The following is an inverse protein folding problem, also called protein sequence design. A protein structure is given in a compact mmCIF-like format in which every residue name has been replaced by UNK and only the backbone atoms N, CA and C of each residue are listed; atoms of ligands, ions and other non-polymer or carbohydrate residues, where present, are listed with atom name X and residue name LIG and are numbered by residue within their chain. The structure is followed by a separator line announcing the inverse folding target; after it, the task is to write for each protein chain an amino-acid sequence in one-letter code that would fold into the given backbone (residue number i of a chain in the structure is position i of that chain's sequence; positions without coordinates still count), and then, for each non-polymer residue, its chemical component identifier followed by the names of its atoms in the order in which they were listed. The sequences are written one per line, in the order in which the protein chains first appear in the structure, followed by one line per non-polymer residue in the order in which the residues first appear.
data_IF_699944215553
#
_entry.id   IF_699944215553
#
_cell.length_a   1.000
_cell.length_b   1.000
_cell.length_c   1.000
_cell.angle_alpha   90.00
_cell.angle_beta   90.00
_cell.angle_gamma   90.00
#
_symmetry.space_group_name_H-M   'P 1'
#
loop_
_entity.id
_entity.type
_entity.pdbx_description
1 polymer ?
#
# COMPACT_ATOMS: atom_id res chain seq x y z
N UNK A 1 -11.92 -16.36 2.02
CA UNK A 1 -12.29 -14.63 2.80
C UNK A 1 -10.84 -14.28 3.47
N UNK A 2 -10.79 -15.40 4.53
CA UNK A 2 -9.62 -15.74 5.34
C UNK A 2 -8.36 -15.25 5.05
N UNK A 3 -7.60 -16.18 3.86
CA UNK A 3 -6.71 -15.84 3.21
C UNK A 3 -6.48 -14.37 2.69
N UNK A 4 -7.35 -14.16 2.18
CA UNK A 4 -7.35 -12.35 1.72
C UNK A 4 -6.92 -11.37 2.87
N UNK A 5 -8.08 -11.62 3.96
CA UNK A 5 -7.79 -10.86 5.22
C UNK A 5 -6.58 -11.36 5.45
N UNK A 6 -5.57 -12.02 5.97
CA UNK A 6 -4.22 -12.06 6.08
C UNK A 6 -3.56 -11.78 5.16
N UNK A 7 -3.25 -11.85 4.18
CA UNK A 7 -2.63 -11.17 3.07
C UNK A 7 -2.67 -9.61 3.22
N UNK A 8 -3.81 -9.10 3.09
CA UNK A 8 -3.70 -7.65 3.61
C UNK A 8 -3.48 -7.37 5.13
N UNK A 9 -3.72 -8.07 6.00
CA UNK A 9 -2.83 -7.67 7.20
C UNK A 9 -1.04 -7.80 7.35
N UNK A 10 -0.68 -8.54 6.26
CA UNK A 10 0.60 -8.72 6.12
C UNK A 10 0.97 -7.52 5.38
N UNK A 11 0.52 -6.92 3.90
CA UNK A 11 0.35 -5.88 3.32
C UNK A 11 0.49 -4.66 4.00
N UNK A 12 -0.27 -4.43 5.25
CA UNK A 12 -0.38 -3.51 6.30
C UNK A 12 0.58 -3.13 7.11
N UNK A 13 1.37 -4.40 7.46
CA UNK A 13 2.52 -4.13 8.51
C UNK A 13 3.66 -4.16 7.65
N UNK A 14 3.93 -4.03 6.28
CA UNK A 14 4.99 -3.79 5.45
C UNK A 14 4.15 -2.11 5.43
N UNK A 15 3.76 -1.76 4.78
CA UNK A 15 3.49 -0.35 4.99
C UNK A 15 3.64 0.10 6.30
N UNK A 16 3.14 -0.14 7.40
CA UNK A 16 3.99 0.62 8.66
C UNK A 16 5.69 0.58 8.71
N UNK A 17 6.06 -0.45 8.58
CA UNK A 17 7.60 -0.50 8.25
C UNK A 17 8.41 -0.02 8.02
N UNK A 18 7.54 0.37 6.29
CA UNK A 18 8.66 1.52 5.21
C UNK A 18 8.07 2.26 5.57
N UNK A 19 7.03 3.22 6.04
CA UNK A 19 7.02 4.14 6.79
C UNK A 19 7.87 4.66 8.52
N UNK A 20 8.05 3.34 8.72
CA UNK A 20 8.90 3.69 10.24
C UNK A 20 10.40 3.81 9.47
N UNK A 21 10.63 2.94 8.49
CA UNK A 21 12.13 3.47 8.00
C UNK A 21 12.11 4.75 7.10
N UNK A 22 11.28 5.08 6.75
CA UNK A 22 11.40 6.89 5.82
C UNK A 22 11.53 7.44 7.21
N UNK A 23 10.75 7.06 8.19
CA UNK A 23 11.05 8.26 9.14
C UNK A 23 12.68 8.36 9.87
N UNK A 24 13.25 6.81 10.11
CA UNK A 24 14.42 6.89 10.17
C UNK A 24 15.24 7.77 9.05
N UNK A 25 15.23 7.38 7.92
CA UNK A 25 16.08 8.22 7.10
C UNK A 25 15.72 9.70 6.83
N UNK A 26 14.25 10.54 7.05
CA UNK A 26 14.05 12.07 7.55
C UNK A 26 14.72 12.18 8.90
N UNK A 27 15.06 11.65 9.94
CA UNK A 27 15.77 11.65 10.69
C UNK A 27 17.27 12.00 10.56
N UNK A 28 17.78 11.13 9.71
CA UNK A 28 19.15 11.46 9.77
C UNK A 28 19.79 12.46 8.44
N UNK A 29 18.68 12.63 7.22
CA UNK A 29 18.41 14.15 6.40
C UNK A 29 18.76 15.09 7.11
N UNK A 30 17.35 15.31 8.44
CA UNK A 30 17.41 16.74 9.22
C UNK A 30 18.59 16.48 9.85
N UNK A 31 19.28 15.59 10.96
CA UNK A 31 20.58 15.94 11.44
C UNK A 31 22.11 16.01 10.39
N UNK A 32 21.68 16.00 9.54
CA UNK A 32 23.02 16.19 8.43
C UNK A 32 23.62 14.96 8.52
N UNK A 33 23.37 14.12 8.73
CA UNK A 33 24.41 12.56 8.91
C UNK A 33 24.23 11.94 7.38
N UNK A 34 25.06 12.86 6.59
CA UNK A 34 25.01 12.62 5.00
C UNK A 34 25.89 10.69 4.89
N UNK A 35 26.81 10.15 6.23
CA UNK A 35 27.79 9.28 6.05
C UNK A 35 26.69 8.04 6.06
N UNK A 36 25.64 7.73 6.38
CA UNK A 36 24.32 6.95 6.86
C UNK A 36 23.25 7.25 5.53
N UNK A 37 22.94 7.67 5.12
CA UNK A 37 22.01 7.83 4.43
C UNK A 37 21.83 6.86 2.76
N UNK A 38 23.34 6.35 2.78
CA UNK A 38 23.24 5.15 1.82
C UNK A 38 22.51 4.04 1.93
N UNK A 39 22.91 3.78 3.99
CA UNK A 39 22.53 2.48 4.76
C UNK A 39 20.99 2.93 4.62
N UNK A 40 20.73 3.95 5.04
CA UNK A 40 18.78 4.35 5.38
C UNK A 40 18.09 4.15 4.14
N UNK A 41 18.59 4.51 3.02
CA UNK A 41 17.84 4.42 1.62
C UNK A 41 18.10 3.38 1.07
N UNK A 42 19.05 2.66 1.44
CA UNK A 42 19.03 1.17 1.13
C UNK A 42 17.57 0.21 1.82
N UNK A 43 17.84 0.82 3.45
CA UNK A 43 16.62 -0.36 4.27
C UNK A 43 15.23 0.13 3.64
N UNK A 44 15.30 1.50 2.82
CA UNK A 44 13.82 1.98 2.43
C UNK A 44 13.36 1.17 1.29
N UNK A 45 14.49 0.81 0.40
CA UNK A 45 14.64 0.10 -0.73
C UNK A 45 13.92 -1.14 -0.65
N UNK A 46 14.90 -1.60 0.59
CA UNK A 46 14.42 -3.00 0.80
C UNK A 46 13.11 -3.30 1.27
N UNK A 47 12.84 -2.29 2.29
CA UNK A 47 10.98 -2.43 2.75
C UNK A 47 10.26 -2.29 1.25
N UNK A 48 10.48 -1.13 0.66
CA UNK A 48 9.73 -1.52 -0.33
C UNK A 48 9.70 -2.64 -1.70
N UNK A 49 10.82 -3.43 -1.87
CA UNK A 49 10.40 -4.40 -2.36
C UNK A 49 9.62 -5.35 -1.71
N UNK A 50 9.64 -5.94 -0.57
CA UNK A 50 9.39 -6.51 0.12
C UNK A 50 7.49 -6.06 0.36
N UNK A 51 7.32 -4.93 0.37
CA UNK A 51 5.61 -4.52 0.08
C UNK A 51 5.46 -4.64 -1.23
N UNK A 52 5.86 -4.82 -2.06
CA UNK A 52 6.11 -5.24 -3.93
C UNK A 52 5.61 -6.62 -3.90
N UNK A 53 6.35 -7.45 -3.03
CA UNK A 53 6.51 -8.50 -3.15
C UNK A 53 4.82 -9.28 -2.71
N UNK A 54 4.40 -8.64 -1.55
CA UNK A 54 3.34 -8.97 -0.51
C UNK A 54 2.20 -8.43 -1.73
N UNK A 55 2.07 -7.54 -2.06
CA UNK A 55 0.81 -6.73 -3.39
C UNK A 55 1.15 -7.80 -4.86
N UNK A 56 1.47 -8.51 -4.95
CA UNK A 56 1.65 -9.14 -6.17
C UNK A 56 1.08 -10.93 -5.42
N UNK A 57 1.23 -11.08 -4.57
CA UNK A 57 0.68 -12.02 -3.44
C UNK A 57 -0.89 -11.87 -3.37
N UNK A 58 -1.03 -10.57 -3.26
CA UNK A 58 -2.20 -10.23 -3.11
C UNK A 58 -3.17 -10.27 -4.77
N UNK A 59 -2.54 -9.70 -5.38
CA UNK A 59 -2.99 -9.21 -6.49
C UNK A 59 -3.35 -10.77 -7.44
N UNK A 60 -2.55 -11.77 -7.34
CA UNK A 60 -2.98 -13.17 -7.58
C UNK A 60 -3.85 -13.71 -7.08
N UNK A 61 -4.13 -14.00 -5.09
CA UNK A 61 -5.34 -14.28 -5.03
C UNK A 61 -6.43 -13.65 -5.17
N UNK A 62 -6.93 -12.12 -5.26
CA UNK A 62 -7.40 -11.22 -5.75
C UNK A 62 -7.91 -11.62 -7.37
N UNK A 63 -7.08 -12.18 -8.23
CA UNK A 63 -7.41 -12.40 -9.49
C UNK A 63 -8.14 -13.62 -9.63
N UNK A 64 -8.17 -14.95 -8.71
CA UNK A 64 -8.25 -16.12 -8.27
C UNK A 64 -9.82 -15.90 -7.99
N UNK A 65 -10.05 -15.06 -7.10
CA UNK A 65 -11.47 -14.62 -6.46
C UNK A 65 -12.22 -13.90 -7.40
N UNK A 66 -11.88 -13.31 -8.14
CA UNK A 66 -12.65 -12.86 -9.09
C UNK A 66 -13.21 -13.57 -10.46
N UNK A 67 -12.28 -14.77 -11.02
CA UNK A 67 -12.78 -15.89 -11.64
C UNK A 67 -13.25 -16.86 -10.75
N UNK A 68 -13.01 -17.38 -9.83
CA UNK A 68 -14.20 -18.01 -9.10
C UNK A 68 -15.53 -17.19 -9.03
N UNK A 69 -15.32 -15.81 -9.08
CA UNK A 69 -16.79 -15.50 -9.04
C UNK A 69 -17.07 -14.89 -10.45
N UNK A 70 -16.82 -15.68 -11.34
CA UNK A 70 -17.26 -14.61 -12.83
C UNK A 70 -17.33 -13.43 -13.05
N UNK A 71 -15.99 -12.26 -12.09
CA UNK A 71 -15.80 -11.36 -12.17
C UNK A 71 -14.63 -10.73 -12.40
N UNK A 72 -14.85 -9.05 -13.53
CA UNK A 72 -13.92 -8.62 -13.52
C UNK A 72 -12.84 -9.06 -12.20
N UNK A 73 -11.49 -8.88 -12.35
CA UNK A 73 -10.66 -8.51 -10.97
C UNK A 73 -10.54 -7.18 -11.09
N UNK A 74 -10.45 -6.12 -11.40
CA UNK A 74 -11.20 -4.61 -11.36
C UNK A 74 -12.02 -4.29 -10.51
N UNK A 75 -13.19 -5.00 -10.37
CA UNK A 75 -14.35 -4.92 -10.12
C UNK A 75 -14.19 -4.98 -8.05
N UNK A 76 -12.83 -5.89 -7.91
CA UNK A 76 -12.80 -6.75 -6.30
C UNK A 76 -11.96 -5.59 -5.61
N UNK A 77 -12.84 -4.70 -5.33
CA UNK A 77 -12.32 -3.62 -4.46
C UNK A 77 -12.40 -3.57 -3.10
N UNK A 78 -11.56 -3.04 -1.76
CA UNK A 78 -11.78 -3.52 -0.28
C UNK A 78 -13.19 -2.62 -0.17
N UNK A 79 -13.48 -1.89 -0.76
CA UNK A 79 -14.87 -0.75 -0.84
C UNK A 79 -16.03 -2.09 -1.08
N UNK A 80 -16.07 -2.66 -2.01
CA UNK A 80 -16.80 -3.82 -2.92
C UNK A 80 -16.83 -4.79 -1.58
N UNK A 81 -15.75 -5.40 -1.11
CA UNK A 81 -15.77 -6.62 -0.11
C UNK A 81 -16.59 -6.22 1.29
N UNK A 82 -16.08 -4.85 1.53
CA UNK A 82 -16.85 -3.99 3.09
C UNK A 82 -18.31 -4.11 2.66
N UNK A 83 -18.52 -4.18 1.79
CA UNK A 83 -19.98 -4.16 1.78
C UNK A 83 -20.99 -5.73 1.07
N UNK A 84 -20.43 -6.38 0.48
CA UNK A 84 -20.59 -7.37 0.69
C UNK A 84 -20.67 -8.36 0.95
N UNK A 85 -19.54 -9.00 2.05
CA UNK A 85 -18.95 -10.08 2.28
C UNK A 85 -19.67 -10.17 3.88
N UNK A 86 -20.18 -11.13 4.37
CA UNK A 86 -20.60 -11.14 5.61
C UNK A 86 -19.81 -11.03 6.91
N UNK A 87 -20.33 -10.84 7.91
CA UNK A 87 -19.27 -10.78 9.44
C UNK A 87 -18.64 -12.23 9.49
N UNK A 88 -17.41 -12.16 10.25
CA UNK A 88 -16.63 -10.69 10.69
C UNK A 88 -15.79 -10.07 9.41
N UNK A 89 -15.61 -10.39 8.13
CA UNK A 89 -14.61 -9.95 7.22
C UNK A 89 -15.15 -8.64 6.85
N UNK A 90 -16.82 -8.09 6.41
CA UNK A 90 -17.26 -7.01 6.10
C UNK A 90 -16.33 -6.27 7.18
N UNK A 91 -16.29 -5.77 8.06
CA UNK A 91 -15.20 -5.10 9.29
C UNK A 91 -14.04 -5.13 9.08
N UNK A 92 -13.25 -6.56 8.98
CA UNK A 92 -12.01 -6.66 8.57
C UNK A 92 -11.68 -5.65 7.20
N UNK A 93 -12.60 -5.63 6.26
CA UNK A 93 -12.16 -5.24 4.97
C UNK A 93 -11.99 -3.55 5.55
N UNK A 94 -13.35 -3.52 5.97
CA UNK A 94 -13.44 -1.82 6.08
C UNK A 94 -12.23 -1.10 6.58
N UNK A 95 -11.83 -1.94 8.00
CA UNK A 95 -10.86 -1.34 8.71
C UNK A 95 -9.36 -1.79 7.84
N UNK A 96 -9.29 -2.63 7.21
CA UNK A 96 -8.17 -2.15 6.35
C UNK A 96 -7.81 -1.21 5.39
N UNK A 97 -8.90 -0.90 4.36
CA UNK A 97 -9.62 0.11 4.11
C UNK A 97 -8.71 1.50 4.54
N UNK A 98 -9.33 1.51 5.76
CA UNK A 98 -9.07 3.14 6.39
C UNK A 98 -7.30 3.15 6.47
N UNK A 99 -7.32 1.69 7.16
CA UNK A 99 -5.73 1.62 7.77
C UNK A 99 -5.05 2.14 6.77
N UNK A 100 -5.00 1.33 5.25
CA UNK A 100 -4.37 1.88 3.93
C UNK A 100 -4.35 3.12 3.30
N UNK A 101 -5.29 3.72 3.55
CA UNK A 101 -5.52 5.05 3.26
C UNK A 101 -4.95 6.18 4.04
N UNK A 102 -4.84 6.12 5.36
CA UNK A 102 -4.15 6.78 6.38
C UNK A 102 -2.78 6.28 6.27
N UNK A 103 -2.22 4.87 6.25
CA UNK A 103 -0.44 4.96 6.01
C UNK A 103 -0.17 5.80 4.96
N UNK A 104 -1.05 5.18 3.66
CA UNK A 104 -0.60 6.04 2.22
C UNK A 104 -0.19 7.72 2.54
N UNK A 105 -1.31 8.20 3.10
CA UNK A 105 -1.13 9.89 2.77
C UNK A 105 0.24 10.06 4.45
N UNK A 106 0.14 9.29 5.29
CA UNK A 106 1.55 9.64 5.86
C UNK A 106 2.91 9.29 5.19
N UNK A 107 2.86 7.91 4.47
CA UNK A 107 3.93 7.83 3.82
C UNK A 107 4.20 8.80 3.00
N UNK A 108 3.37 9.24 1.82
CA UNK A 108 3.54 10.75 1.16
C UNK A 108 3.81 11.79 1.64
N UNK A 109 3.45 12.36 2.53
CA UNK A 109 3.56 13.14 3.44
C UNK A 109 5.32 13.22 4.05
N UNK A 110 5.48 11.98 4.36
CA UNK A 110 6.83 11.97 4.90
C UNK A 110 8.02 11.68 4.13
N UNK A 111 7.85 11.40 2.50
CA UNK A 111 8.52 11.25 1.63
C UNK A 111 8.40 12.94 1.01
N UNK A 112 7.49 13.64 1.19
CA UNK A 112 7.77 15.01 0.62
C UNK A 112 8.43 16.03 1.26
N UNK A 113 8.72 15.50 2.84
CA UNK A 113 9.35 16.31 3.74
C UNK A 113 10.64 15.80 3.52
N UNK A 114 11.34 14.33 3.07
CA UNK A 114 12.29 13.74 2.78
C UNK A 114 13.20 14.45 1.87
N UNK A 115 12.03 14.67 0.71
CA UNK A 115 12.88 15.40 -0.37
C UNK A 115 12.63 16.69 -0.39
N UNK A 116 11.67 17.52 0.30
CA UNK A 116 12.06 18.60 0.64
C UNK A 116 14.06 19.13 1.17
N UNK A 117 14.18 18.20 2.36
CA UNK A 117 15.27 17.91 3.08
C UNK A 117 16.65 17.76 2.17
N UNK A 118 16.68 16.31 1.28
CA UNK A 118 17.43 16.20 0.36
C UNK A 118 17.99 17.33 -0.75
N UNK A 119 17.22 18.30 -1.38
CA UNK A 119 17.36 19.04 -2.45
C UNK A 119 18.15 18.05 -2.91
N UNK A 120 18.86 18.58 -4.10
CA UNK A 120 19.23 18.68 -5.48
C UNK A 120 20.72 17.77 -5.07
N UNK A 121 21.10 17.81 -3.99
CA UNK A 121 22.35 17.16 -3.20
C UNK A 121 22.39 15.32 -3.47
N UNK A 122 20.85 15.25 -2.97
CA UNK A 122 21.02 13.79 -3.11
C UNK A 122 20.55 12.67 -3.88
N UNK A 123 20.87 12.82 -5.08
CA UNK A 123 20.12 11.86 -6.09
C UNK A 123 19.63 10.60 -6.32
N UNK A 124 20.49 10.39 -5.30
CA UNK A 124 20.18 8.14 -4.42
C UNK A 124 18.87 8.46 -3.92
N UNK A 125 19.01 9.52 -2.81
CA UNK A 125 17.67 9.42 -2.25
C UNK A 125 16.59 9.99 -2.66
N UNK A 126 16.41 11.09 -3.72
CA UNK A 126 15.44 11.49 -4.54
C UNK A 126 14.99 9.82 -5.64
N UNK A 127 16.09 9.28 -6.37
CA UNK A 127 15.39 7.90 -6.64
C UNK A 127 14.52 6.91 -6.27
N UNK A 128 14.82 6.53 -4.43
CA UNK A 128 14.56 5.58 -3.41
C UNK A 128 13.05 6.04 -3.46
N UNK A 129 13.09 7.64 -2.98
CA UNK A 129 11.82 7.92 -2.58
C UNK A 129 10.70 7.94 -3.66
N UNK A 130 11.33 8.38 -4.89
CA UNK A 130 10.43 7.95 -6.29
C UNK A 130 9.95 6.75 -5.94
N UNK A 131 10.52 5.62 -5.97
CA UNK A 131 9.61 4.33 -6.16
C UNK A 131 9.16 3.99 -5.15
N UNK A 132 9.36 4.81 -3.77
CA UNK A 132 8.24 4.76 -3.14
C UNK A 132 7.05 5.07 -3.13
N UNK A 133 6.80 6.32 -3.49
CA UNK A 133 5.59 7.03 -3.99
C UNK A 133 4.89 5.73 -4.84
N UNK A 134 5.32 5.42 -6.09
CA UNK A 134 4.75 4.54 -7.07
C UNK A 134 4.26 3.37 -6.51
N UNK A 135 4.44 3.15 -5.32
CA UNK A 135 4.19 1.83 -4.26
C UNK A 135 3.29 2.21 -3.83
N UNK A 136 3.18 3.24 -3.20
CA UNK A 136 2.21 4.24 -2.16
C UNK A 136 0.59 4.45 -3.35
N UNK A 137 0.58 5.26 -4.27
CA UNK A 137 0.19 5.36 -5.49
C UNK A 137 -0.95 3.78 -5.84
N UNK A 138 0.10 2.92 -5.95
CA UNK A 138 -0.65 1.40 -6.49
C UNK A 138 -1.06 0.98 -5.28
N UNK A 139 -0.30 1.11 -4.06
CA UNK A 139 -1.47 0.58 -2.86
C UNK A 139 -2.97 1.25 -2.62
N UNK A 140 -2.73 2.90 -2.99
CA UNK A 140 -3.96 3.73 -2.75
C UNK A 140 -4.98 3.25 -3.55
N UNK A 141 -4.55 3.46 -5.16
CA UNK A 141 -5.60 2.98 -5.93
C UNK A 141 -6.43 1.76 -5.93
N UNK A 142 -5.84 0.63 -5.40
CA UNK A 142 -6.77 -0.32 -5.39
C UNK A 142 -7.51 -0.30 -3.96
N UNK A 143 -7.04 0.75 -3.23
CA UNK A 143 -7.98 0.66 -1.98
C UNK A 143 -9.15 1.74 -2.40
N UNK A 144 -9.64 2.48 -3.38
CA UNK A 144 -10.43 3.11 -4.11
C UNK A 144 -11.00 3.00 -5.73
N UNK A 145 -12.24 2.64 -5.72
CA UNK A 145 -12.23 2.61 -6.93
C UNK A 145 -11.99 3.44 -7.76
N UNK A 146 -11.61 3.53 -9.14
CA UNK A 146 -12.15 4.71 -10.00
C UNK A 146 -13.32 4.51 -10.21
N UNK A 147 -14.01 5.77 -10.12
CA UNK A 147 -15.17 5.85 -10.88
C UNK A 147 -15.53 5.65 -11.83
N UNK A 148 -16.18 4.68 -11.75
CA UNK A 148 -16.53 3.81 -12.82
C UNK A 148 -17.75 3.09 -13.16
N UNK A 149 -18.91 3.59 -13.59
CA UNK A 149 -20.41 3.33 -13.15
C UNK A 149 -20.86 1.77 -12.45
N UNK A 150 -20.84 1.62 -11.40
CA UNK A 150 -21.36 0.61 -11.07
C UNK A 150 -22.83 -0.11 -11.60
N UNK A 151 -22.40 -1.61 -12.40
CA UNK A 151 -23.50 -2.15 -12.76
C UNK A 151 -24.53 -2.87 -12.01
N UNK A 152 -25.32 -3.16 -12.17
CA UNK A 152 -26.53 -3.47 -11.21
C UNK A 152 -26.48 -4.85 -10.01
N UNK A 153 -26.70 -4.91 -8.76
CA UNK A 153 -25.91 -5.83 -8.18
C UNK A 153 -26.93 -7.31 -8.71
N UNK A 154 -25.64 -8.01 -8.82
CA UNK A 154 -26.36 -9.51 -8.53
C UNK A 154 -25.71 -9.97 -7.53
N UNK A 155 -27.14 -10.06 -7.09
CA UNK A 155 -27.14 -11.12 -5.50
C UNK A 155 -26.50 -12.58 -5.67
N UNK A 156 -25.45 -12.89 -5.33
CA UNK A 156 -24.79 -14.47 -5.23
C UNK A 156 -25.47 -14.58 -4.18
N UNK A 157 -26.12 -15.92 -4.10
CA UNK A 157 -26.97 -16.73 -3.57
C UNK A 157 -25.74 -17.55 -3.15
N UNK A 158 -25.51 -17.84 -1.45
CA UNK A 158 -24.71 -19.35 -1.35
C UNK A 158 -25.34 -20.00 -0.84
#
# INVERSE_FOLDING_TARGET
MEELACLLGRERLLLERLLFKLVELRSLLTAGEARFLPWAAGEVDHATARLREAELHRALMVNKLAADAGMDDSALSLEMLARTTPEPYAGIFADQRRAFRALTTELRDCVANCSAIAGDGASFVTEVLNRVVVEADAALSRATPTAQTLPPLVVVKF
#
